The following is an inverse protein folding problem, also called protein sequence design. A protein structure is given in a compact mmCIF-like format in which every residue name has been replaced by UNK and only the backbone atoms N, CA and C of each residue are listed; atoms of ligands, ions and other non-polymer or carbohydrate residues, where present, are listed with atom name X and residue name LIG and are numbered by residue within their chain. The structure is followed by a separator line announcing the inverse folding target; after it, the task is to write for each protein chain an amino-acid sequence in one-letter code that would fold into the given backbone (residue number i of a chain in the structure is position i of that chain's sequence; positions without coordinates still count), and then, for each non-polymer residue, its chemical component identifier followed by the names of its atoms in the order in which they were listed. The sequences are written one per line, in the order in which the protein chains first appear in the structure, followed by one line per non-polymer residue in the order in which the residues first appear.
data_IF_990515874490
#
_entry.id   IF_990515874490
#
_cell.length_a   1.000
_cell.length_b   1.000
_cell.length_c   1.000
_cell.angle_alpha   90.00
_cell.angle_beta   90.00
_cell.angle_gamma   90.00
#
_symmetry.space_group_name_H-M   'P 1'
#
loop_
_entity.id
_entity.type
_entity.pdbx_description
1 polymer ?
#
# COMPACT_ATOMS: atom_id res chain seq x y z
N UNK A 1 9.47 6.13 33.01
CA UNK A 1 10.67 5.60 31.83
C UNK A 1 9.39 4.30 31.55
N UNK A 2 9.48 4.37 29.97
CA UNK A 2 8.64 3.10 29.36
C UNK A 2 7.60 3.72 28.96
N UNK A 3 7.71 4.33 27.30
CA UNK A 3 5.85 3.88 26.64
C UNK A 3 6.85 3.46 25.22
N UNK A 4 6.83 2.32 24.79
CA UNK A 4 7.93 1.68 23.84
C UNK A 4 6.55 2.29 22.41
N UNK A 5 7.24 2.75 21.49
CA UNK A 5 6.48 3.04 20.16
C UNK A 5 5.76 1.62 19.89
N UNK A 6 4.65 1.45 19.50
CA UNK A 6 4.16 0.47 18.82
C UNK A 6 3.63 0.36 17.45
N UNK A 7 4.48 1.57 16.66
CA UNK A 7 4.44 1.86 15.27
C UNK A 7 5.54 0.80 14.16
N UNK A 8 6.98 0.71 15.09
CA UNK A 8 7.57 0.11 14.74
C UNK A 8 7.87 -1.53 14.55
N UNK A 9 6.64 -2.45 14.78
CA UNK A 9 6.93 -3.61 14.68
C UNK A 9 5.42 -4.61 13.97
N UNK A 10 5.74 -4.12 12.56
CA UNK A 10 4.73 -5.01 11.97
C UNK A 10 5.36 -6.56 11.43
N UNK A 11 5.63 -7.24 12.60
CA UNK A 11 5.89 -8.97 12.47
C UNK A 11 5.46 -9.37 13.96
N UNK A 12 4.17 -10.10 14.12
CA UNK A 12 3.80 -10.98 14.87
C UNK A 12 2.71 -10.94 15.49
N UNK A 13 1.67 -11.10 14.96
CA UNK A 13 0.00 -12.00 15.43
C UNK A 13 -0.42 -13.02 14.48
N UNK A 14 0.21 -14.57 14.88
CA UNK A 14 -0.93 -15.48 13.99
C UNK A 14 -1.89 -15.47 14.69
N UNK A 15 -3.23 -15.96 14.17
CA UNK A 15 -4.08 -17.24 14.36
C UNK A 15 -4.09 -17.16 13.06
N UNK A 16 -3.83 -18.82 12.56
CA UNK A 16 -3.97 -19.79 11.41
C UNK A 16 -5.41 -20.47 11.32
N UNK A 17 -5.85 -20.22 10.04
CA UNK A 17 -7.49 -20.65 9.88
C UNK A 17 -7.43 -20.40 8.44
N UNK A 18 -8.84 -21.27 7.04
CA UNK A 18 -8.19 -21.92 6.14
C UNK A 18 -9.02 -21.15 4.96
N UNK A 19 -8.14 -21.44 3.53
CA UNK A 19 -8.45 -20.78 2.51
C UNK A 19 -9.31 -21.83 2.24
N UNK A 20 -10.37 -21.18 0.52
CA UNK A 20 -11.52 -20.96 0.27
C UNK A 20 -12.29 -22.31 -0.77
N UNK A 21 -13.48 -22.55 -0.69
CA UNK A 21 -13.83 -23.74 -1.55
C UNK A 21 -14.49 -22.94 -3.20
N UNK A 22 -13.42 -22.95 -4.25
CA UNK A 22 -13.88 -22.51 -6.02
C UNK A 22 -15.35 -22.63 -6.09
N UNK A 23 -15.87 -21.82 -6.75
CA UNK A 23 -16.94 -22.09 -7.97
C UNK A 23 -16.38 -21.08 -8.83
N UNK A 24 -16.03 -21.79 -10.27
CA UNK A 24 -15.73 -21.29 -10.81
C UNK A 24 -17.03 -21.44 -11.84
N UNK A 25 -17.44 -20.27 -12.21
CA UNK A 25 -18.76 -19.96 -13.68
C UNK A 25 -17.93 -19.16 -14.82
N UNK A 26 -18.14 -20.15 -15.79
CA UNK A 26 -17.56 -19.93 -17.18
C UNK A 26 -18.20 -18.95 -17.81
N UNK A 27 -17.67 -17.65 -18.28
CA UNK A 27 -18.85 -17.06 -19.23
C UNK A 27 -17.35 -16.62 -20.74
N UNK A 28 -17.41 -17.39 -21.62
CA UNK A 28 -16.93 -17.15 -22.93
C UNK A 28 -17.38 -15.42 -23.54
N UNK A 29 -16.50 -14.80 -23.53
CA UNK A 29 -17.09 -13.67 -24.32
C UNK A 29 -15.38 -13.08 -25.26
N UNK A 30 -15.52 -13.78 -26.56
CA UNK A 30 -14.31 -12.86 -27.22
C UNK A 30 -14.91 -11.34 -27.68
N UNK A 31 -13.74 -10.79 -26.87
CA UNK A 31 -13.61 -9.05 -27.71
C UNK A 31 -12.06 -8.78 -26.93
N UNK A 32 -11.25 -8.28 -27.78
CA UNK A 32 -10.36 -7.89 -27.30
C UNK A 32 -10.26 -6.76 -26.25
N UNK A 33 -10.71 -6.88 -25.15
CA UNK A 33 -10.85 -5.81 -24.20
C UNK A 33 -9.60 -5.21 -24.13
N UNK A 34 -9.36 -3.91 -24.64
CA UNK A 34 -8.05 -3.54 -24.17
C UNK A 34 -8.54 -2.87 -22.53
N UNK A 35 -7.35 -3.99 -21.18
CA UNK A 35 -7.87 -3.65 -19.84
C UNK A 35 -8.21 -2.25 -19.20
N UNK A 36 -8.48 -1.03 -20.15
CA UNK A 36 -8.24 0.21 -19.88
C UNK A 36 -9.89 0.59 -20.09
N UNK A 37 -10.24 -0.19 -20.97
CA UNK A 37 -12.08 0.65 -21.17
C UNK A 37 -12.92 0.17 -20.42
N UNK A 38 -12.98 0.29 -19.18
CA UNK A 38 -14.25 0.76 -18.12
C UNK A 38 -14.87 2.14 -17.63
N UNK A 39 -15.75 2.25 -18.60
CA UNK A 39 -16.66 3.54 -18.66
C UNK A 39 -16.35 4.03 -16.64
N UNK A 40 -16.22 5.55 -16.77
CA UNK A 40 -16.11 6.65 -15.13
C UNK A 40 -15.35 7.73 -15.99
N UNK A 41 -15.67 8.72 -16.12
CA UNK A 41 -14.54 10.28 -15.87
C UNK A 41 -14.21 10.09 -14.99
N UNK A 42 -12.79 9.57 -14.84
CA UNK A 42 -11.96 9.07 -13.90
C UNK A 42 -10.26 9.23 -14.41
N UNK A 43 -9.71 10.15 -14.41
CA UNK A 43 -8.67 10.24 -14.75
C UNK A 43 -7.64 9.71 -13.77
N UNK A 44 -7.46 8.09 -13.61
CA UNK A 44 -6.81 7.68 -12.93
C UNK A 44 -5.22 7.79 -13.49
N UNK A 45 -4.41 8.25 -12.70
CA UNK A 45 -3.06 8.39 -12.72
C UNK A 45 -2.12 6.93 -12.25
N UNK A 46 -1.56 6.63 -14.07
CA UNK A 46 -0.44 5.71 -13.58
C UNK A 46 0.81 6.25 -12.78
N UNK A 47 1.60 6.12 -12.39
CA UNK A 47 2.48 6.34 -11.75
C UNK A 47 3.55 5.31 -11.50
N UNK A 48 4.53 5.44 -12.90
CA UNK A 48 5.73 4.56 -12.89
C UNK A 48 6.89 4.89 -12.24
N UNK A 49 7.66 4.11 -11.44
CA UNK A 49 9.00 4.44 -10.62
C UNK A 49 10.03 5.77 -11.51
N UNK A 50 10.03 5.63 -12.16
CA UNK A 50 10.77 7.22 -12.95
C UNK A 50 10.54 8.31 -12.68
N UNK A 51 8.52 8.59 -12.41
CA UNK A 51 7.84 9.39 -12.44
C UNK A 51 8.03 9.69 -10.73
N UNK A 52 8.34 8.96 -10.31
CA UNK A 52 8.58 9.42 -8.59
C UNK A 52 9.95 9.72 -8.05
N UNK A 53 10.66 9.51 -8.82
CA UNK A 53 12.36 9.77 -8.81
C UNK A 53 12.41 11.48 -8.62
N UNK A 54 12.75 11.86 -7.30
CA UNK A 54 13.01 13.15 -7.31
C UNK A 54 11.47 14.46 -7.29
N UNK A 55 10.53 13.17 -6.74
CA UNK A 55 8.89 14.06 -6.65
C UNK A 55 9.23 14.41 -5.42
N UNK A 56 9.49 13.74 -4.26
CA UNK A 56 10.05 13.57 -2.78
C UNK A 56 11.14 13.64 -2.39
N UNK A 57 11.18 14.63 -1.86
CA UNK A 57 12.58 14.97 -1.12
C UNK A 57 12.50 14.35 0.26
N UNK A 58 14.01 13.65 0.83
CA UNK A 58 14.19 13.16 2.16
C UNK A 58 13.65 13.64 3.10
N UNK A 59 13.96 15.10 3.23
CA UNK A 59 13.53 15.92 4.36
C UNK A 59 11.60 16.15 4.41
N UNK A 60 10.93 16.40 3.04
CA UNK A 60 9.99 16.65 3.16
C UNK A 60 9.37 15.12 3.90
N UNK A 61 10.10 14.15 3.76
CA UNK A 61 9.21 12.42 3.35
C UNK A 61 9.21 12.32 5.26
N UNK A 62 10.15 12.90 5.45
CA UNK A 62 10.89 12.63 7.23
C UNK A 62 9.31 13.45 7.80
N UNK A 63 8.86 14.72 7.63
CA UNK A 63 8.22 15.79 8.23
C UNK A 63 6.30 15.35 7.83
N UNK A 64 6.40 14.58 6.84
CA UNK A 64 5.06 13.73 6.02
C UNK A 64 5.05 12.32 7.26
N UNK A 65 6.20 11.73 7.60
CA UNK A 65 6.26 10.80 8.64
C UNK A 65 5.86 11.44 9.48
N UNK A 66 6.13 12.25 10.56
CA UNK A 66 6.23 12.63 11.52
C UNK A 66 4.36 13.38 11.72
N UNK A 67 3.82 13.54 10.30
CA UNK A 67 2.29 14.62 10.32
C UNK A 67 1.57 12.98 10.31
N UNK A 68 1.51 11.78 9.58
CA UNK A 68 1.18 10.75 9.64
C UNK A 68 1.34 10.41 11.09
N UNK A 69 2.24 9.84 11.57
CA UNK A 69 2.62 9.45 12.82
C UNK A 69 1.79 10.62 14.44
N UNK A 70 1.57 11.77 14.44
CA UNK A 70 0.31 12.40 14.75
C UNK A 70 -1.11 12.43 14.81
N UNK A 71 -1.21 11.99 13.21
CA UNK A 71 -2.55 11.28 12.38
C UNK A 71 -2.78 10.48 13.42
N UNK A 72 -2.09 9.19 13.66
CA UNK A 72 -2.06 8.10 14.29
C UNK A 72 -2.59 8.26 15.50
N UNK A 73 -1.69 8.72 16.21
CA UNK A 73 -1.96 9.26 17.81
C UNK A 73 -3.20 10.19 18.26
N UNK A 74 -3.37 10.78 17.29
CA UNK A 74 -4.79 11.01 17.30
C UNK A 74 -6.30 10.70 16.99
N UNK A 75 -5.84 9.59 17.04
CA UNK A 75 -7.02 8.25 16.20
C UNK A 75 -7.26 8.53 15.14
N UNK A 76 -6.89 8.93 13.83
CA UNK A 76 -7.39 9.55 12.90
C UNK A 76 -6.88 8.44 11.77
N UNK A 77 -6.56 7.38 11.79
CA UNK A 77 -5.64 6.95 11.04
C UNK A 77 -6.22 5.46 11.63
N UNK A 78 -6.04 4.71 10.71
CA UNK A 78 -7.15 3.46 11.08
C UNK A 78 -6.13 2.30 9.80
N UNK A 79 -5.05 1.64 10.16
CA UNK A 79 -4.57 0.17 10.00
C UNK A 79 -4.85 -1.05 10.00
N UNK A 80 -5.32 -1.62 9.08
CA UNK A 80 -5.96 -3.32 9.15
C UNK A 80 -4.85 -3.93 9.10
N UNK A 81 -5.10 -5.21 9.61
CA UNK A 81 -4.21 -6.18 9.81
C UNK A 81 -3.53 -6.58 8.52
N UNK A 82 -1.86 -6.71 8.54
CA UNK A 82 -1.48 -7.43 7.19
C UNK A 82 -1.81 -8.80 7.28
N UNK A 83 -2.68 -9.04 5.48
CA UNK A 83 -2.94 -10.16 4.86
C UNK A 83 -1.31 -10.63 4.41
N UNK A 84 -1.34 -11.60 4.71
CA UNK A 84 0.33 -12.66 4.79
C UNK A 84 -0.47 -14.32 3.78
N UNK A 85 -0.09 -14.37 2.43
CA UNK A 85 -0.27 -15.51 1.98
C UNK A 85 0.77 -16.19 1.33
N UNK A 86 1.31 -17.55 2.02
CA UNK A 86 2.31 -17.99 0.96
C UNK A 86 1.74 -18.89 0.17
N UNK A 87 2.62 -19.16 -1.10
CA UNK A 87 2.24 -20.57 -1.80
C UNK A 87 3.67 -20.83 -2.62
N UNK A 88 3.20 -22.17 -2.93
CA UNK A 88 4.34 -22.75 -3.89
C UNK A 88 5.27 -21.65 -5.17
N UNK A 89 6.46 -21.84 -4.39
CA UNK A 89 7.13 -20.53 -5.25
C UNK A 89 7.16 -19.17 -5.04
N UNK A 90 6.29 -18.64 -3.90
CA UNK A 90 6.25 -16.78 -3.66
C UNK A 90 5.72 -17.08 -2.17
N UNK A 91 5.25 -15.89 -2.09
CA UNK A 91 4.45 -15.03 -1.45
C UNK A 91 3.98 -13.63 -1.69
N UNK A 92 2.65 -13.45 -1.18
CA UNK A 92 1.78 -12.56 -1.51
C UNK A 92 1.16 -11.55 -0.13
N UNK A 93 1.36 -10.26 -0.03
CA UNK A 93 1.52 -9.32 1.33
C UNK A 93 0.48 -8.31 0.91
N UNK A 94 -0.28 -7.84 1.34
CA UNK A 94 -1.10 -7.25 1.15
C UNK A 94 -1.73 -6.06 2.66
N UNK A 95 -1.78 -4.82 2.15
CA UNK A 95 -1.76 -3.78 3.41
C UNK A 95 -2.56 -2.44 3.25
N UNK A 96 -3.59 -1.85 4.25
CA UNK A 96 -4.59 -1.37 4.25
C UNK A 96 -4.56 -0.68 5.29
N UNK A 97 -4.82 0.94 4.76
CA UNK A 97 -4.85 2.35 6.01
C UNK A 97 -5.39 3.23 5.56
N UNK A 98 -6.85 3.77 6.05
CA UNK A 98 -6.98 5.00 6.40
C UNK A 98 -6.39 5.72 7.20
N UNK A 99 -6.26 7.19 6.77
CA UNK A 99 -5.78 8.21 6.90
C UNK A 99 -6.95 9.48 6.85
N UNK A 100 -8.13 9.85 8.22
CA UNK A 100 -8.86 10.52 7.45
C UNK A 100 -8.38 12.05 7.96
N UNK A 101 -7.74 12.23 8.54
CA UNK A 101 -6.93 13.81 8.60
C UNK A 101 -5.99 14.11 7.51
N UNK A 102 -5.44 13.71 6.68
CA UNK A 102 -4.85 13.52 5.34
C UNK A 102 -6.31 12.90 4.15
N UNK A 103 -7.25 12.72 4.39
CA UNK A 103 -8.92 12.32 3.45
C UNK A 103 -8.22 11.35 2.38
N UNK A 104 -7.72 10.18 2.65
CA UNK A 104 -7.03 9.35 1.59
C UNK A 104 -7.12 8.03 2.67
N UNK A 105 -6.98 6.77 1.74
CA UNK A 105 -6.97 5.69 1.98
C UNK A 105 -6.19 5.00 0.69
N UNK A 106 -5.27 4.17 1.51
CA UNK A 106 -4.08 3.20 0.37
C UNK A 106 -4.41 1.63 0.50
N UNK A 107 -3.85 1.07 -0.15
CA UNK A 107 -3.79 -0.62 -0.06
C UNK A 107 -2.40 -0.40 -0.79
N UNK A 108 -1.62 -1.15 -0.74
CA UNK A 108 -0.30 -1.65 -0.50
C UNK A 108 -0.17 -3.08 -0.97
N UNK A 109 -0.17 -3.24 -2.14
CA UNK A 109 0.21 -5.36 -2.56
C UNK A 109 1.52 -4.91 -2.81
N UNK A 110 1.93 -6.13 -2.20
CA UNK A 110 3.43 -6.68 -2.68
C UNK A 110 3.72 -8.48 -2.48
N UNK A 111 4.45 -8.81 -3.92
CA UNK A 111 5.23 -10.01 -3.71
C UNK A 111 6.37 -10.43 -4.08
N UNK A 112 7.19 -11.37 -3.75
CA UNK A 112 7.62 -12.44 -4.23
C UNK A 112 7.46 -13.73 -5.17
N UNK A 113 7.90 -13.73 -6.48
CA UNK A 113 8.04 -14.90 -6.99
C UNK A 113 9.27 -14.78 -6.98
N UNK A 114 9.72 -16.51 -6.73
CA UNK A 114 11.09 -16.94 -7.11
C UNK A 114 11.73 -16.75 -8.28
N UNK A 115 12.59 -16.28 -8.63
CA UNK A 115 13.48 -15.59 -9.70
C UNK A 115 12.88 -14.72 -9.97
N UNK A 116 12.47 -14.10 -9.93
CA UNK A 116 11.66 -12.74 -10.45
C UNK A 116 11.52 -11.37 -9.66
N UNK A 117 12.15 -11.52 -8.31
CA UNK A 117 12.47 -10.51 -7.30
C UNK A 117 10.77 -10.31 -7.02
N UNK A 118 10.83 -8.67 -5.56
CA UNK A 118 9.49 -8.05 -5.16
C UNK A 118 9.02 -7.05 -6.16
N UNK A 119 7.86 -7.19 -6.34
CA UNK A 119 6.94 -6.49 -7.14
C UNK A 119 6.07 -5.73 -6.37
N UNK A 120 5.94 -3.96 -6.52
CA UNK A 120 5.09 -3.95 -5.16
C UNK A 120 3.79 -2.89 -6.05
N UNK A 121 2.78 -2.54 -5.96
CA UNK A 121 1.80 -1.88 -6.24
C UNK A 121 1.03 -1.00 -5.01
N UNK A 122 0.92 0.42 -4.89
CA UNK A 122 0.02 1.12 -4.07
C UNK A 122 -0.30 1.90 -4.99
N UNK A 123 -2.26 1.56 -4.30
CA UNK A 123 -3.36 2.33 -4.60
C UNK A 123 -3.91 3.51 -4.13
N UNK A 124 -3.95 4.98 -4.23
CA UNK A 124 -4.36 5.62 -3.40
C UNK A 124 -5.51 6.14 -3.84
N UNK A 125 -6.69 6.03 -2.44
CA UNK A 125 -7.90 6.76 -3.29
C UNK A 125 -8.11 7.49 -2.40
N UNK A 126 -9.56 8.76 -2.59
CA UNK A 126 -9.76 9.68 -1.95
C UNK A 126 -10.95 9.43 -1.23
N UNK A 127 -10.87 9.70 -0.18
CA UNK A 127 -11.73 9.53 1.00
C UNK A 127 -13.18 10.07 0.89
N UNK A 128 -13.12 11.59 0.36
CA UNK A 128 -14.33 12.17 0.15
C UNK A 128 -15.68 11.37 -0.77
N UNK A 129 -14.84 10.83 -2.16
CA UNK A 129 -15.81 10.09 -2.74
C UNK A 129 -15.10 8.27 -3.37
N UNK A 130 -14.53 7.97 -2.84
CA UNK A 130 -13.83 7.05 -2.87
C UNK A 130 -12.91 6.80 -4.42
N UNK A 131 -13.14 8.09 -5.19
CA UNK A 131 -12.29 8.10 -6.10
C UNK A 131 -10.93 7.17 -6.04
N UNK A 132 -10.57 6.90 -7.20
CA UNK A 132 -9.62 6.18 -7.20
C UNK A 132 -8.39 7.00 -8.06
N UNK A 133 -7.52 8.02 -7.23
CA UNK A 133 -6.45 8.89 -7.53
C UNK A 133 -5.04 8.54 -8.59
N UNK A 134 -4.35 7.53 -7.63
CA UNK A 134 -3.43 6.64 -8.55
C UNK A 134 -3.29 5.63 -7.46
N UNK A 135 -2.78 4.95 -8.70
CA UNK A 135 -1.56 3.77 -8.96
C UNK A 135 -0.36 3.90 -9.33
N UNK A 136 0.92 3.33 -8.42
CA UNK A 136 2.03 4.15 -7.84
C UNK A 136 3.10 2.17 -7.92
N UNK A 137 3.60 2.59 -8.74
CA UNK A 137 4.91 1.65 -8.57
C UNK A 137 5.47 1.60 -7.10
N UNK A 138 5.31 0.88 -6.12
CA UNK A 138 6.00 0.82 -4.92
C UNK A 138 6.97 0.99 -4.35
N UNK A 139 7.66 0.70 -5.71
CA UNK A 139 9.51 0.28 -5.05
C UNK A 139 10.20 2.02 -4.42
N UNK A 140 9.81 2.93 -5.11
CA UNK A 140 10.54 4.06 -4.77
C UNK A 140 10.12 4.62 -3.41
N UNK A 141 9.17 4.73 -3.32
CA UNK A 141 8.06 4.96 -1.99
C UNK A 141 8.31 3.89 -0.95
N UNK A 142 8.39 3.08 -1.10
CA UNK A 142 8.82 1.73 0.12
C UNK A 142 10.53 2.30 0.24
N UNK A 143 11.28 2.69 -0.48
CA UNK A 143 12.75 2.61 -0.24
C UNK A 143 12.99 3.95 0.71
N UNK A 144 12.10 5.55 0.21
CA UNK A 144 11.61 6.48 0.23
C UNK A 144 11.51 6.56 2.04
N UNK A 145 10.16 6.08 1.68
CA UNK A 145 9.67 6.05 3.63
C UNK A 145 9.89 5.24 4.81
N UNK A 146 10.71 4.14 4.27
CA UNK A 146 11.91 3.11 5.04
C UNK A 146 13.09 4.09 5.55
N UNK A 147 13.52 4.89 4.50
CA UNK A 147 14.34 5.99 5.25
C UNK A 147 13.76 6.88 6.05
N UNK A 148 13.17 7.54 5.75
CA UNK A 148 12.65 8.54 6.65
C UNK A 148 12.26 8.35 8.18
N UNK A 149 11.33 6.86 7.90
CA UNK A 149 10.91 6.60 9.17
C UNK A 149 11.85 6.33 10.11
N UNK A 150 13.72 5.76 9.60
CA UNK A 150 14.57 5.32 10.29
C UNK A 150 15.36 7.09 10.61
N UNK A 151 15.24 7.96 9.63
CA UNK A 151 15.22 9.63 9.83
C UNK A 151 14.59 10.03 10.85
N UNK A 152 13.54 10.15 10.99
CA UNK A 152 12.54 10.58 12.25
C UNK A 152 13.18 10.41 13.51
N UNK A 153 13.21 8.76 13.74
CA UNK A 153 14.11 8.13 14.66
C UNK A 153 15.23 8.91 14.99
N UNK A 154 16.41 9.15 13.85
CA UNK A 154 17.20 9.51 14.23
C UNK A 154 17.37 11.16 14.63
N UNK A 155 16.47 11.97 14.83
CA UNK A 155 16.09 13.07 14.92
C UNK A 155 15.79 13.55 16.28
#
# INVERSE_FOLDING_TARGET
MTSALPILNIGNYFPRAPAPRHAASRATLGASLNPFDCCGEHDVLLLEMDRLEGALGMREAIDLLETAARHEDAGATVVSPRLNTNFDGGWMRILFAVDKASGYFATKSYHLIQGSGVRYVVSLYALKDGALIAMIDGRAITDLRTGAASGVVAR
#
